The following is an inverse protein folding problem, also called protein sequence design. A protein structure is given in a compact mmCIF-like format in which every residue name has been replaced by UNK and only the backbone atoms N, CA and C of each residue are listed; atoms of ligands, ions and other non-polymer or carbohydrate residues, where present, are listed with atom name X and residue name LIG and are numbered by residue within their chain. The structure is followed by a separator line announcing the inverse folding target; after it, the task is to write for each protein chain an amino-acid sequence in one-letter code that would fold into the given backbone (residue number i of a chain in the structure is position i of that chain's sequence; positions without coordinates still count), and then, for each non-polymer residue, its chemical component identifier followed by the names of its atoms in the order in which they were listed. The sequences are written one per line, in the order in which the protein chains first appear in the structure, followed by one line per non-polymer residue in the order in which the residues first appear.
data_IF_300162300204
#
_entry.id   IF_300162300204
#
_cell.length_a   1.000
_cell.length_b   1.000
_cell.length_c   1.000
_cell.angle_alpha   90.00
_cell.angle_beta   90.00
_cell.angle_gamma   90.00
#
_symmetry.space_group_name_H-M   'P 1'
#
loop_
_entity.id
_entity.type
_entity.pdbx_description
1 polymer ?
#
# COMPACT_ATOMS: atom_id res chain seq x y z
N UNK A 1 6.10 4.34 -11.16
CA UNK A 1 4.71 3.27 -11.60
C UNK A 1 3.62 3.57 -11.16
N UNK A 2 1.76 3.42 -11.93
CA UNK A 2 0.64 3.58 -11.37
C UNK A 2 0.04 2.93 -10.21
N UNK A 3 -0.29 3.78 -8.97
CA UNK A 3 -1.19 2.59 -8.08
C UNK A 3 -2.57 3.49 -7.67
N UNK A 4 -3.13 2.67 -7.24
CA UNK A 4 -4.15 3.20 -5.88
C UNK A 4 -3.47 3.35 -4.61
N UNK A 5 -4.07 4.49 -4.13
CA UNK A 5 -3.45 5.26 -2.60
C UNK A 5 -4.65 5.49 -2.17
N UNK A 6 -4.96 5.12 -0.76
CA UNK A 6 -5.83 6.04 0.63
C UNK A 6 -4.85 6.83 1.82
N UNK A 7 -5.59 7.73 2.23
CA UNK A 7 -5.31 8.23 3.59
C UNK A 7 -5.76 7.87 4.53
N UNK A 8 -5.26 7.63 5.13
CA UNK A 8 -5.22 6.43 6.33
C UNK A 8 -6.58 7.33 6.91
N UNK A 9 -7.53 6.88 7.42
CA UNK A 9 -8.10 8.10 8.66
C UNK A 9 -9.23 8.95 7.54
N UNK A 10 -9.09 8.91 6.43
CA UNK A 10 -9.84 9.65 5.38
C UNK A 10 -11.05 9.43 4.73
N UNK A 11 -12.13 9.23 4.67
CA UNK A 11 -13.07 9.17 3.77
C UNK A 11 -12.86 9.29 2.02
N UNK A 12 -13.58 8.54 1.62
CA UNK A 12 -13.02 8.79 -0.45
C UNK A 12 -11.86 9.49 -0.47
N UNK A 13 -10.96 8.78 0.26
CA UNK A 13 -9.52 9.51 -0.37
C UNK A 13 -9.23 8.39 -1.24
N UNK A 14 -9.51 7.10 -1.52
CA UNK A 14 -9.05 6.55 -2.78
C UNK A 14 -9.05 7.51 -3.96
N UNK A 15 -7.62 6.85 -4.38
CA UNK A 15 -7.25 7.78 -6.01
C UNK A 15 -5.93 7.04 -6.30
N UNK A 16 -6.44 6.92 -7.81
CA UNK A 16 -5.50 6.60 -8.70
C UNK A 16 -4.15 7.71 -9.50
N UNK A 17 -3.16 7.60 -9.24
CA UNK A 17 -2.42 8.66 -9.29
C UNK A 17 -0.75 8.28 -9.78
N UNK A 18 0.12 8.18 -9.90
CA UNK A 18 1.70 7.91 -10.39
C UNK A 18 2.54 7.92 -9.10
N UNK A 19 3.37 7.02 -8.54
CA UNK A 19 3.83 7.03 -7.33
C UNK A 19 5.85 6.68 -7.77
N UNK A 20 6.61 6.95 -6.68
CA UNK A 20 7.92 6.16 -7.35
C UNK A 20 7.78 4.81 -7.17
N UNK A 21 9.13 4.48 -8.31
CA UNK A 21 8.60 3.31 -8.29
C UNK A 21 9.65 2.17 -7.05
N UNK A 22 9.52 1.78 -6.08
CA UNK A 22 9.78 0.87 -4.90
C UNK A 22 11.66 0.78 -4.99
N UNK A 23 12.17 1.24 -3.98
CA UNK A 23 13.97 1.24 -3.87
C UNK A 23 14.45 0.03 -3.71
N UNK A 24 15.38 -0.74 -4.39
CA UNK A 24 15.84 -1.86 -3.77
C UNK A 24 15.89 -2.53 -2.18
N UNK A 25 15.87 -1.53 -1.51
CA UNK A 25 16.10 -1.61 -0.25
C UNK A 25 15.08 -2.11 0.64
N UNK A 26 13.67 -2.14 -0.30
CA UNK A 26 12.40 -2.52 -0.23
C UNK A 26 12.33 -3.84 0.06
N UNK A 27 13.00 -4.95 -0.76
CA UNK A 27 12.95 -6.18 -0.37
C UNK A 27 13.76 -6.85 -1.62
N UNK A 28 13.44 -8.25 -1.98
CA UNK A 28 14.78 -8.49 -3.08
C UNK A 28 14.59 -8.99 -4.24
N UNK A 29 12.93 -8.51 -4.64
CA UNK A 29 12.08 -8.93 -5.60
C UNK A 29 11.22 -7.83 -6.04
N UNK A 30 11.31 -7.19 -6.92
CA UNK A 30 10.53 -6.47 -7.46
C UNK A 30 9.62 -7.09 -8.92
N UNK A 31 8.01 -6.90 -8.92
CA UNK A 31 7.31 -7.60 -9.46
C UNK A 31 6.34 -6.56 -10.75
N UNK A 32 6.06 -6.53 -11.60
CA UNK A 32 4.89 -6.28 -12.19
C UNK A 32 3.90 -6.71 -12.22
N UNK A 33 3.37 -6.05 -11.66
CA UNK A 33 1.49 -6.26 -11.23
C UNK A 33 0.88 -5.86 -12.79
N UNK A 34 0.07 -7.16 -12.80
CA UNK A 34 -0.87 -7.69 -14.10
C UNK A 34 -1.74 -7.29 -13.54
N UNK A 35 -2.49 -7.78 -12.36
CA UNK A 35 -3.97 -7.61 -11.73
C UNK A 35 -4.27 -7.59 -10.18
N UNK A 36 -4.79 -7.54 -9.55
CA UNK A 36 -5.01 -6.91 -7.70
C UNK A 36 -6.65 -7.16 -7.61
N UNK A 37 -6.69 -8.13 -6.66
CA UNK A 37 -7.93 -8.09 -6.01
C UNK A 37 -8.69 -7.50 -5.01
N UNK A 38 -9.83 -7.12 -4.70
CA UNK A 38 -10.07 -6.19 -4.24
C UNK A 38 -11.36 -6.92 -2.59
N UNK A 39 -10.59 -7.06 -1.70
CA UNK A 39 -11.33 -7.69 -0.24
C UNK A 39 -12.19 -6.47 0.31
N UNK A 40 -12.87 -7.13 1.68
CA UNK A 40 -13.34 -6.33 2.30
C UNK A 40 -12.52 -5.32 3.32
N UNK A 41 -10.94 -5.66 3.55
CA UNK A 41 -10.24 -4.78 4.06
C UNK A 41 -10.38 -3.14 3.47
N UNK A 42 -10.00 -3.24 2.11
CA UNK A 42 -10.09 -2.35 1.09
C UNK A 42 -11.07 -1.37 1.54
N UNK A 43 -12.28 -2.35 1.31
CA UNK A 43 -13.52 -1.09 1.52
C UNK A 43 -13.23 -0.49 3.16
N UNK A 44 -12.70 -1.26 4.04
CA UNK A 44 -12.88 -0.51 5.27
C UNK A 44 -11.87 0.66 5.11
N UNK A 45 -10.50 0.17 4.58
CA UNK A 45 -10.05 1.75 4.28
C UNK A 45 -9.98 3.02 3.47
N UNK A 46 -10.55 3.16 2.38
CA UNK A 46 -11.65 3.32 1.76
C UNK A 46 -12.63 4.12 2.60
N UNK A 47 -13.28 3.37 3.46
CA UNK A 47 -14.02 4.17 4.09
C UNK A 47 -13.99 5.50 5.18
N UNK A 48 -12.35 5.50 5.49
CA UNK A 48 -11.56 6.07 6.79
C UNK A 48 -11.87 5.36 7.81
N UNK A 49 -12.76 4.37 8.14
CA UNK A 49 -12.45 4.16 9.66
C UNK A 49 -11.94 2.91 10.29
N UNK A 50 -11.26 2.64 9.25
CA UNK A 50 -9.49 2.09 9.93
C UNK A 50 -8.94 3.22 10.27
N UNK A 51 -8.25 2.44 11.58
CA UNK A 51 -7.53 3.34 12.55
C UNK A 51 -6.46 3.50 11.91
N UNK A 52 -5.38 3.77 12.88
CA UNK A 52 -4.00 4.19 12.39
C UNK A 52 -3.40 3.61 11.67
N UNK A 53 -3.54 2.55 11.13
CA UNK A 53 -3.03 1.41 10.32
C UNK A 53 -2.24 0.60 11.15
N UNK A 54 -0.65 -0.40 10.36
CA UNK A 54 0.36 -0.76 11.23
C UNK A 54 1.38 0.30 10.28
N UNK A 55 2.16 1.08 11.28
CA UNK A 55 3.03 1.24 10.61
C UNK A 55 3.83 0.31 9.44
N UNK A 56 3.83 1.09 8.00
CA UNK A 56 4.76 0.29 7.11
C UNK A 56 5.99 -0.02 7.74
N UNK A 57 5.91 -2.14 7.48
CA UNK A 57 7.17 -2.28 7.91
C UNK A 57 8.39 -1.76 7.01
N UNK A 58 9.44 -0.83 7.57
CA UNK A 58 10.78 -0.47 6.90
C UNK A 58 11.12 -1.92 7.10
N UNK A 59 12.66 -1.71 6.34
CA UNK A 59 13.14 -2.80 5.15
C UNK A 59 13.14 -4.25 6.77
N UNK A 60 12.88 -4.91 6.07
CA UNK A 60 12.58 -6.39 6.69
C UNK A 60 14.31 -7.13 5.99
N UNK A 61 14.97 -7.03 6.71
CA UNK A 61 16.45 -7.06 6.53
C UNK A 61 17.02 -8.17 7.67
N UNK A 62 17.49 -9.01 7.35
CA UNK A 62 17.60 -10.26 7.88
C UNK A 62 18.12 -10.38 9.12
N UNK A 63 17.29 -11.19 10.31
CA UNK A 63 17.72 -11.54 11.51
C UNK A 63 18.76 -12.76 10.89
N UNK A 64 19.96 -12.01 12.00
CA UNK A 64 20.81 -12.99 12.09
C UNK A 64 20.82 -14.51 12.40
#
# INVERSE_FOLDING_TARGET
MRAMTVRIGKADSAAVGEVPEPPATDGSVLVEGLLTGICGTDIELVSGHFGSGRPGHGPVGDRA
#
